data_IF_181301405491
#
_entry.id   IF_181301405491
#
_cell.length_a   1.000
_cell.length_b   1.000
_cell.length_c   1.000
_cell.angle_alpha   90.00
_cell.angle_beta   90.00
_cell.angle_gamma   90.00
#
_symmetry.space_group_name_H-M   'P 1'
#
loop_
_entity.id
_entity.type
_entity.pdbx_description
1 polymer ?
#
# COMPACT_ATOMS: atom_id res chain seq x y z
N UNK A 1 9.23 -4.43 -11.82
CA UNK A 1 9.53 -3.37 -11.04
C UNK A 1 10.75 -3.20 -10.22
N UNK A 2 11.83 -2.24 -10.27
CA UNK A 2 12.81 -1.99 -9.05
C UNK A 2 12.10 -1.15 -8.38
N UNK A 3 12.99 -0.89 -7.04
CA UNK A 3 11.81 -0.26 -5.76
C UNK A 3 11.70 1.39 -5.77
N UNK A 4 12.79 1.70 -7.04
CA UNK A 4 12.57 3.18 -7.41
C UNK A 4 11.38 3.36 -7.79
N UNK A 5 11.13 3.07 -9.41
CA UNK A 5 9.94 2.63 -10.02
C UNK A 5 8.49 2.57 -9.40
N UNK A 6 8.70 1.91 -8.46
CA UNK A 6 7.39 1.29 -7.67
C UNK A 6 7.30 2.21 -5.91
N UNK A 7 8.03 2.64 -6.18
CA UNK A 7 7.86 3.89 -4.78
C UNK A 7 7.57 5.11 -5.70
N UNK A 8 8.22 5.44 -6.67
CA UNK A 8 7.84 6.63 -7.46
C UNK A 8 5.72 6.29 -8.31
N UNK A 9 5.47 5.45 -8.41
CA UNK A 9 3.80 4.35 -8.58
C UNK A 9 3.45 4.62 -7.61
N UNK A 10 3.78 4.29 -6.11
CA UNK A 10 3.19 4.58 -5.00
C UNK A 10 2.91 5.93 -4.53
N UNK A 11 3.75 6.55 -4.66
CA UNK A 11 3.71 8.69 -4.41
C UNK A 11 2.69 9.02 -5.63
N UNK A 12 3.12 8.15 -7.07
CA UNK A 12 1.69 8.83 -8.00
C UNK A 12 0.24 8.44 -7.47
N UNK A 13 -0.07 7.36 -7.08
CA UNK A 13 -1.39 7.11 -6.66
C UNK A 13 -1.68 7.75 -5.55
N UNK A 14 -0.73 7.87 -4.14
CA UNK A 14 -1.18 8.88 -3.20
C UNK A 14 -1.60 9.70 -3.46
N UNK A 15 -0.98 10.94 -4.51
CA UNK A 15 -1.32 12.00 -5.07
C UNK A 15 -2.52 12.07 -5.83
N UNK A 16 -3.05 11.06 -6.26
CA UNK A 16 -4.42 10.87 -7.30
C UNK A 16 -5.66 10.40 -5.86
N UNK A 17 -5.23 9.55 -4.82
CA UNK A 17 -6.06 9.48 -3.84
C UNK A 17 -6.40 10.75 -2.94
N UNK A 18 -5.20 11.48 -3.05
CA UNK A 18 -5.13 12.50 -1.95
C UNK A 18 -6.23 14.08 -2.71
N UNK A 19 -6.20 13.95 -4.08
CA UNK A 19 -7.04 15.10 -4.83
C UNK A 19 -7.97 14.70 -5.07
N UNK A 20 -8.50 13.38 -5.24
CA UNK A 20 -10.08 12.53 -5.08
C UNK A 20 -10.69 12.74 -3.83
N UNK A 21 -10.17 12.83 -2.58
CA UNK A 21 -10.85 13.02 -1.46
C UNK A 21 -11.06 14.95 -1.39
N UNK A 22 -10.20 15.76 -2.01
CA UNK A 22 -10.13 16.91 -2.07
C UNK A 22 -10.97 17.69 -2.68
N UNK A 23 -11.80 16.67 -3.87
CA UNK A 23 -12.63 17.46 -5.34
C UNK A 23 -13.97 17.35 -4.08
N UNK A 24 -14.18 16.40 -3.33
CA UNK A 24 -15.21 16.90 -2.01
C UNK A 24 -16.89 16.21 -2.43
N UNK A 25 -16.90 15.12 -3.46
CA UNK A 25 -17.49 14.50 -3.76
C UNK A 25 -18.04 13.67 -2.31
N UNK A 26 -18.84 13.61 -1.64
CA UNK A 26 -18.96 12.79 -0.66
C UNK A 26 -20.12 11.59 -1.38
N UNK A 27 -19.03 10.69 -1.81
CA UNK A 27 -19.74 9.44 -2.14
C UNK A 27 -18.85 8.22 -1.89
N UNK A 28 -19.42 6.92 -2.35
CA UNK A 28 -18.50 5.77 -1.61
C UNK A 28 -17.14 6.15 -2.64
N UNK A 29 -16.67 6.68 -3.48
CA UNK A 29 -15.18 6.84 -4.55
C UNK A 29 -14.85 7.50 -3.35
N UNK A 30 -14.96 7.97 -2.59
CA UNK A 30 -14.31 9.22 -1.44
C UNK A 30 -14.08 8.29 -0.94
N UNK A 31 -14.82 7.35 -0.04
CA UNK A 31 -13.95 6.43 0.98
C UNK A 31 -13.27 5.47 0.24
N UNK A 32 -13.45 4.81 -0.76
CA UNK A 32 -12.63 4.29 -1.59
C UNK A 32 -10.63 4.84 -1.29
N UNK A 33 -10.88 6.30 -1.93
CA UNK A 33 -9.51 6.93 -1.79
C UNK A 33 -9.21 7.18 -0.66
N UNK A 34 -10.07 6.99 0.49
CA UNK A 34 -9.05 7.47 1.89
C UNK A 34 -8.90 5.60 1.94
N UNK A 35 -9.78 5.15 1.73
CA UNK A 35 -8.88 3.19 2.43
C UNK A 35 -7.94 3.50 1.21
N UNK A 36 -7.59 3.64 0.21
CA UNK A 36 -6.41 3.61 -1.02
C UNK A 36 -5.15 4.61 -0.13
N UNK A 37 -5.36 5.28 0.11
CA UNK A 37 -4.40 6.04 0.40
C UNK A 37 -3.82 6.12 1.67
N UNK A 38 -4.32 5.30 2.62
CA UNK A 38 -4.02 4.62 4.21
C UNK A 38 -2.99 3.65 3.69
N UNK A 39 -3.64 2.60 2.78
CA UNK A 39 -2.61 1.11 2.11
C UNK A 39 -1.48 2.01 1.78
N UNK A 40 -1.63 2.98 0.63
CA UNK A 40 -0.06 3.22 0.02
C UNK A 40 0.68 4.26 0.91
N UNK A 41 0.32 4.94 1.82
CA UNK A 41 1.07 5.73 2.09
C UNK A 41 1.93 4.91 3.46
N UNK A 42 1.15 3.93 4.10
CA UNK A 42 1.98 2.51 4.74
C UNK A 42 3.08 1.50 3.96
N UNK A 43 2.46 1.80 2.97
CA UNK A 43 3.33 0.69 1.86
C UNK A 43 4.47 1.40 1.26
N UNK A 44 4.45 2.92 1.24
CA UNK A 44 5.34 3.74 0.65
C UNK A 44 6.61 4.00 1.55
N UNK A 45 6.05 4.00 3.43
CA UNK A 45 6.77 3.88 4.54
C UNK A 45 7.87 2.92 4.37
N UNK A 46 7.30 1.47 4.04
CA UNK A 46 7.51 0.42 4.21
C UNK A 46 9.14 -0.05 3.05
N UNK A 47 8.54 0.72 2.03
CA UNK A 47 9.36 0.60 1.26
C UNK A 47 10.53 1.46 1.11
N UNK A 48 10.65 2.91 1.77
CA UNK A 48 11.25 3.40 1.92
C UNK A 48 11.75 3.44 3.16
N UNK A 49 11.93 1.91 3.77
CA UNK A 49 12.81 2.06 5.17
C UNK A 49 12.42 2.67 6.09
N UNK A 50 11.61 3.47 6.37
CA UNK A 50 10.64 4.32 7.85
C UNK A 50 9.47 3.57 8.23
N UNK A 51 9.27 2.52 8.23
CA UNK A 51 7.99 1.89 8.77
C UNK A 51 7.44 2.22 9.84
N UNK A 52 6.71 3.26 10.56
CA UNK A 52 6.25 2.75 11.79
C UNK A 52 5.15 1.26 12.31
N UNK A 53 5.12 0.97 13.89
CA UNK A 53 4.57 -0.28 13.82
C UNK A 53 3.62 -0.58 12.99
N UNK A 54 2.61 0.43 13.04
CA UNK A 54 1.34 0.46 12.64
C UNK A 54 1.24 -0.04 10.93
N UNK A 55 2.19 0.45 10.37
CA UNK A 55 2.79 -0.03 8.66
C UNK A 55 3.00 -1.46 8.73
N UNK A 56 3.81 -1.78 9.10
CA UNK A 56 4.09 -2.75 9.84
C UNK A 56 2.57 -3.97 10.24
N UNK A 57 2.02 -3.80 10.82
CA UNK A 57 0.72 -4.73 11.27
C UNK A 57 -0.09 -4.70 10.23
N UNK A 58 -0.36 -3.36 9.36
CA UNK A 58 -1.49 -3.48 8.16
C UNK A 58 -0.36 -4.38 7.18
N UNK A 59 0.74 -4.17 6.79
CA UNK A 59 1.50 -5.37 5.68
C UNK A 59 1.54 -6.87 6.35
N UNK A 60 1.46 -7.35 7.61
CA UNK A 60 1.83 -8.33 7.82
C UNK A 60 0.51 -8.98 7.72
N UNK A 61 -1.11 -8.34 8.54
CA UNK A 61 -2.02 -8.56 7.97
C UNK A 61 -2.81 -9.02 6.98
N UNK A 62 -2.39 -7.83 5.80
CA UNK A 62 -2.75 -8.04 5.10
C UNK A 62 -2.11 -9.51 4.22
N UNK A 63 -0.60 -9.50 4.27
CA UNK A 63 -0.22 -10.67 3.78
C UNK A 63 -0.13 -12.08 4.35
N UNK A 64 -0.78 -12.09 5.87
CA UNK A 64 -1.08 -13.50 6.69
C UNK A 64 -2.62 -13.61 5.88
N UNK A 65 -3.52 -12.83 5.58
CA UNK A 65 -4.61 -13.48 5.16
C UNK A 65 -4.44 -13.97 3.46
N UNK A 66 -3.22 -13.39 2.80
CA UNK A 66 -2.69 -13.67 1.34
C UNK A 66 -2.03 -15.29 1.04
N UNK A 67 -1.37 -15.14 2.49
CA UNK A 67 -0.73 -16.74 2.53
C UNK A 67 -1.83 -18.26 2.95
N UNK A 68 -2.42 -17.63 3.83
CA UNK A 68 -3.50 -18.35 4.19
C UNK A 68 -4.40 -18.57 3.11
N UNK A 69 -4.78 -17.91 2.19
CA UNK A 69 -5.63 -18.32 1.30
C UNK A 69 -4.95 -18.59 -0.14
N UNK A 70 -3.49 -19.22 0.28
CA UNK A 70 -2.16 -19.58 -0.31
C UNK A 70 -1.83 -19.14 -2.28
N UNK A 71 -2.53 -17.22 -2.05
CA UNK A 71 -2.13 -16.28 -2.76
C UNK A 71 -0.80 -15.96 -2.65
N UNK A 72 -0.22 -15.84 -1.76
CA UNK A 72 1.50 -16.27 -1.28
C UNK A 72 2.46 -17.07 -1.03
N UNK A 73 3.06 -17.51 -0.73
CA UNK A 73 4.12 -18.51 -0.31
C UNK A 73 4.48 -18.49 1.19
N UNK A 74 3.93 -18.86 1.83
CA UNK A 74 4.28 -18.76 3.47
C UNK A 74 5.52 -18.22 3.42
N UNK A 75 6.64 -18.38 3.08
CA UNK A 75 8.23 -17.70 3.20
C UNK A 75 8.25 -16.82 2.03
N UNK A 76 7.31 -15.48 1.97
CA UNK A 76 7.18 -14.42 0.92
C UNK A 76 6.43 -13.93 1.69
N UNK A 77 6.67 -12.34 1.44
CA UNK A 77 5.77 -10.98 1.24
C UNK A 77 4.83 -11.05 0.03
N UNK A 78 3.89 -10.38 0.22
CA UNK A 78 2.99 -10.02 -1.43
C UNK A 78 3.97 -8.75 -1.99
N UNK A 79 4.91 -8.36 -1.36
CA UNK A 79 6.05 -7.17 -1.94
C UNK A 79 6.88 -7.76 -2.07
N UNK A 80 7.29 -8.92 -1.68
CA UNK A 80 8.84 -9.71 -2.08
C UNK A 80 9.41 -9.73 -3.86
N UNK A 81 8.31 -9.69 -4.59
CA UNK A 81 8.57 -9.35 -6.43
C UNK A 81 9.34 -8.42 -6.35
N UNK A 82 9.11 -7.07 -5.50
CA UNK A 82 10.13 -5.79 -5.82
C UNK A 82 11.46 -6.08 -5.87
N UNK A 83 12.45 -5.74 -7.10
CA UNK A 83 13.81 -5.53 -7.00
C UNK A 83 14.16 -4.62 -6.32
N UNK A 84 15.33 -5.12 -5.46
CA UNK A 84 15.79 -4.08 -4.59
C UNK A 84 16.40 -3.21 -5.61
#
# INVERSE_FOLDING_TARGET
MNKADFLSYTEGQINQAALSIADGKKDMANDNAVGKLLFLCALHRVLDGKPHPGDLGMMDGINDCLQQLGLVETSKTFFAAIQA
#
